data_IF_703352649070
#
_entry.id   IF_703352649070
#
_cell.length_a   1.000
_cell.length_b   1.000
_cell.length_c   1.000
_cell.angle_alpha   90.00
_cell.angle_beta   90.00
_cell.angle_gamma   90.00
#
_symmetry.space_group_name_H-M   'P 1'
#
loop_
_entity.id
_entity.type
_entity.pdbx_description
1 polymer ?
#
# COMPACT_ATOMS: atom_id res chain seq x y z
N UNK A 1 -7.16 33.21 12.35
CA UNK A 1 -7.50 31.81 12.99
C UNK A 1 -8.85 30.90 12.09
N UNK A 2 -9.57 31.18 12.40
CA UNK A 2 -10.77 30.37 12.09
C UNK A 2 -10.96 30.60 10.85
N UNK A 3 -10.36 31.40 9.56
CA UNK A 3 -10.55 31.73 8.56
C UNK A 3 -9.71 30.70 7.53
N UNK A 4 -8.16 30.75 8.39
CA UNK A 4 -7.52 29.55 7.77
C UNK A 4 -7.25 28.15 8.30
N UNK A 5 -8.04 27.86 9.03
CA UNK A 5 -8.86 26.81 9.40
C UNK A 5 -9.66 26.02 8.77
N UNK A 6 -11.06 26.90 8.13
CA UNK A 6 -12.13 26.33 7.49
C UNK A 6 -11.42 26.14 5.87
N UNK A 7 -9.66 27.28 5.43
CA UNK A 7 -9.61 26.66 4.47
C UNK A 7 -8.35 25.42 3.75
N UNK A 8 -8.38 25.04 5.53
CA UNK A 8 -7.14 23.89 5.42
C UNK A 8 -8.47 22.71 5.34
N UNK A 9 -9.62 23.03 6.13
CA UNK A 9 -10.51 21.86 6.31
C UNK A 9 -11.04 21.88 4.27
N UNK A 10 -11.37 22.50 4.09
CA UNK A 10 -11.50 22.43 2.69
C UNK A 10 -10.46 21.55 1.85
N UNK A 11 -9.19 21.96 1.89
CA UNK A 11 -7.73 21.63 1.20
C UNK A 11 -8.25 19.79 1.78
N UNK A 12 -8.46 19.43 2.86
CA UNK A 12 -8.63 18.45 3.09
C UNK A 12 -9.51 17.21 2.41
N UNK A 13 -10.84 18.22 2.30
CA UNK A 13 -11.81 17.76 1.48
C UNK A 13 -11.34 17.08 0.11
N UNK A 14 -10.79 18.15 -0.63
CA UNK A 14 -10.42 18.06 -1.56
C UNK A 14 -8.87 16.95 -2.09
N UNK A 15 -8.04 17.05 -1.04
CA UNK A 15 -7.48 15.50 -0.54
C UNK A 15 -8.49 14.16 -0.75
N UNK A 16 -9.28 14.01 -0.09
CA UNK A 16 -9.88 12.85 -0.33
C UNK A 16 -10.55 12.88 -1.66
N UNK A 17 -11.64 13.94 -1.88
CA UNK A 17 -11.60 13.58 -3.23
C UNK A 17 -10.90 13.18 -4.56
N UNK A 18 -9.83 14.15 -4.33
CA UNK A 18 -8.79 13.81 -5.85
C UNK A 18 -8.19 11.94 -5.18
N UNK A 19 -8.48 12.02 -4.16
CA UNK A 19 -7.42 10.12 -3.49
C UNK A 19 -8.87 8.82 -3.67
N UNK A 20 -10.28 9.51 -3.66
CA UNK A 20 -11.28 8.59 -4.24
C UNK A 20 -11.39 8.24 -5.77
N UNK A 21 -11.64 9.55 -5.99
CA UNK A 21 -11.48 9.71 -7.74
C UNK A 21 -10.28 8.28 -8.45
N UNK A 22 -8.69 8.73 -7.99
CA UNK A 22 -7.88 8.03 -8.41
C UNK A 22 -8.29 6.51 -7.52
N UNK A 23 -9.12 6.16 -6.69
CA UNK A 23 -9.09 4.98 -6.48
C UNK A 23 -10.01 3.78 -7.16
N UNK A 24 -11.36 4.86 -7.09
CA UNK A 24 -12.33 4.55 -8.31
C UNK A 24 -11.26 4.38 -9.30
N UNK A 25 -10.74 5.28 -10.40
CA UNK A 25 -10.30 4.79 -11.15
C UNK A 25 -9.14 3.47 -11.42
N UNK A 26 -8.60 3.12 -10.55
CA UNK A 26 -7.63 1.68 -10.38
C UNK A 26 -8.60 1.00 -9.75
N UNK A 27 -9.70 0.83 -9.43
CA UNK A 27 -10.66 -0.53 -9.29
C UNK A 27 -11.38 -0.82 -10.67
N UNK A 28 -11.44 0.36 -11.73
CA UNK A 28 -12.11 -0.12 -12.63
C UNK A 28 -11.13 -0.27 -13.96
N UNK A 29 -9.48 -0.37 -13.72
CA UNK A 29 -8.60 -0.89 -14.50
C UNK A 29 -7.54 -2.01 -13.76
N UNK A 30 -8.16 -2.23 -12.37
CA UNK A 30 -7.28 -3.36 -12.08
C UNK A 30 -7.63 -5.01 -12.34
N UNK A 31 -6.67 -5.79 -12.86
CA UNK A 31 -7.53 -6.98 -13.22
C UNK A 31 -7.08 -7.94 -11.69
N UNK A 32 -7.27 -9.22 -11.96
CA UNK A 32 -7.46 -9.91 -11.11
C UNK A 32 -6.50 -10.32 -10.34
N UNK A 33 -5.04 -9.78 -10.87
CA UNK A 33 -3.84 -9.93 -10.22
C UNK A 33 -3.07 -8.42 -9.45
N UNK A 34 -3.97 -8.00 -9.16
CA UNK A 34 -3.83 -5.95 -9.11
C UNK A 34 -3.02 -5.29 -9.95
N UNK A 35 -2.60 -6.00 -11.25
CA UNK A 35 -2.13 -4.83 -11.99
C UNK A 35 -3.16 -4.25 -12.97
N UNK A 36 -2.28 -3.57 -13.90
CA UNK A 36 -3.39 -2.76 -15.46
C UNK A 36 -3.99 -3.73 -16.20
N UNK A 37 -4.81 -3.67 -15.87
CA UNK A 37 -5.87 -4.10 -17.18
C UNK A 37 -5.42 -3.65 -18.81
N UNK A 38 -4.83 -3.50 -19.62
CA UNK A 38 -4.48 -3.05 -20.60
C UNK A 38 -5.43 -2.97 -21.58
N UNK A 39 -6.51 -4.17 -21.77
CA UNK A 39 -7.47 -4.12 -22.44
C UNK A 39 -8.86 -3.61 -22.34
N UNK A 40 -9.24 -3.10 -20.80
CA UNK A 40 -9.93 -2.61 -20.23
C UNK A 40 -10.05 -1.40 -20.31
N UNK A 41 -8.49 -0.94 -20.21
CA UNK A 41 -7.97 0.75 -20.32
C UNK A 41 -8.32 0.94 -21.57
N UNK A 42 -8.21 0.13 -22.86
CA UNK A 42 -8.42 0.70 -24.24
C UNK A 42 -10.07 0.55 -24.35
N UNK A 43 -10.56 -0.06 -24.14
CA UNK A 43 -12.70 -0.07 -23.91
C UNK A 43 -12.71 1.00 -23.57
N UNK A 44 -12.30 1.76 -22.58
CA UNK A 44 -12.98 2.56 -22.01
C UNK A 44 -12.29 3.87 -22.23
N UNK A 45 -11.37 3.97 -23.22
CA UNK A 45 -10.59 4.79 -23.91
C UNK A 45 -11.47 5.67 -25.38
N UNK A 46 -11.81 4.17 -25.72
CA UNK A 46 -12.73 4.33 -26.98
C UNK A 46 -14.19 4.37 -26.88
N UNK A 47 -15.16 3.90 -25.66
CA UNK A 47 -16.07 4.96 -25.01
C UNK A 47 -15.86 6.25 -24.67
N UNK A 48 -15.23 6.81 -24.05
CA UNK A 48 -14.98 8.37 -23.88
C UNK A 48 -14.63 8.70 -25.29
N UNK A 49 -14.10 8.56 -26.33
CA UNK A 49 -13.94 9.17 -27.15
C UNK A 49 -15.60 9.19 -28.37
N UNK A 50 -15.92 8.19 -28.39
CA UNK A 50 -17.53 8.08 -29.17
C UNK A 50 -18.35 9.03 -27.88
N UNK A 51 -17.56 8.91 -27.02
CA UNK A 51 -19.28 10.22 -25.72
C UNK A 51 -18.74 11.59 -26.13
N UNK A 52 -17.67 11.85 -26.94
CA UNK A 52 -17.29 13.05 -26.77
C UNK A 52 -17.77 13.72 -28.27
N UNK A 53 -17.36 12.74 -29.37
CA UNK A 53 -17.76 12.56 -30.52
C UNK A 53 -19.72 12.79 -30.58
N UNK A 54 -20.60 12.30 -29.82
CA UNK A 54 -21.84 11.98 -29.76
C UNK A 54 -22.42 13.34 -28.82
N UNK A 55 -21.92 14.38 -28.24
CA UNK A 55 -21.75 15.70 -27.62
C UNK A 55 -22.40 15.06 -25.88
N UNK A 56 -22.34 14.08 -25.88
CA UNK A 56 -22.45 13.60 -24.05
C UNK A 56 -22.20 14.27 -23.32
N UNK A 57 -20.85 15.43 -22.66
CA UNK A 57 -20.57 15.76 -22.16
C UNK A 57 -21.23 17.19 -21.66
N UNK A 58 -21.76 16.45 -20.23
CA UNK A 58 -22.57 16.80 -19.60
C UNK A 58 -21.63 17.87 -18.74
N UNK A 59 -22.14 19.36 -19.39
CA UNK A 59 -21.09 20.26 -19.19
C UNK A 59 -22.06 20.73 -17.12
N UNK A 60 -21.32 20.84 -16.32
CA UNK A 60 -21.36 21.03 -14.96
C UNK A 60 -22.32 22.30 -15.10
N UNK A 61 -21.58 23.08 -15.43
CA UNK A 61 -22.36 24.63 -15.99
C UNK A 61 -23.99 24.35 -16.41
N UNK A 62 -24.41 23.43 -16.38
CA UNK A 62 -25.85 23.30 -16.74
C UNK A 62 -26.83 23.26 -14.98
N UNK A 63 -26.19 22.81 -14.36
CA UNK A 63 -26.67 22.48 -12.89
C UNK A 63 -27.10 23.09 -11.77
N UNK A 64 -26.50 24.75 -11.91
CA UNK A 64 -26.24 25.38 -10.77
C UNK A 64 -26.01 27.02 -11.03
N UNK A 65 -27.27 27.89 -10.36
CA UNK A 65 -27.13 28.99 -10.58
C UNK A 65 -26.31 29.63 -9.42
N UNK A 66 -25.02 30.50 -9.30
CA UNK A 66 -24.15 30.48 -7.93
C UNK A 66 -22.80 31.60 -8.61
N UNK A 67 -23.01 32.52 -9.89
CA UNK A 67 -21.80 32.57 -10.61
C UNK A 67 -20.89 32.69 -9.90
N UNK A 68 -20.32 32.93 -8.70
CA UNK A 68 -19.13 33.11 -7.87
C UNK A 68 -18.88 31.93 -7.35
N UNK A 69 -19.23 31.21 -6.51
CA UNK A 69 -18.59 29.65 -6.30
C UNK A 69 -18.15 29.21 -7.41
N UNK A 70 -18.95 29.10 -8.94
CA UNK A 70 -19.13 28.23 -9.84
C UNK A 70 -17.71 29.06 -10.60
N UNK A 71 -17.11 29.98 -10.74
CA UNK A 71 -15.40 30.78 -11.05
C UNK A 71 -14.38 29.84 -10.52
N UNK A 72 -14.44 29.60 -8.60
CA UNK A 72 -13.77 29.11 -8.10
C UNK A 72 -13.34 28.17 -7.96
N UNK A 73 -14.69 27.23 -8.01
CA UNK A 73 -14.93 25.64 -8.56
C UNK A 73 -14.84 25.57 -9.77
N UNK A 74 -15.43 25.87 -11.09
CA UNK A 74 -14.86 25.84 -12.26
C UNK A 74 -13.01 25.72 -12.34
N UNK A 75 -12.57 26.68 -11.89
CA UNK A 75 -11.04 26.52 -11.92
C UNK A 75 -10.32 25.61 -11.51
N UNK A 76 -11.14 24.90 -10.53
CA UNK A 76 -10.88 23.95 -9.49
C UNK A 76 -11.03 22.09 -10.60
N UNK A 77 -12.32 22.36 -10.94
CA UNK A 77 -13.31 21.07 -11.91
C UNK A 77 -12.48 21.22 -12.87
N UNK A 78 -11.97 22.20 -13.77
CA UNK A 78 -11.14 22.13 -15.02
C UNK A 78 -9.85 21.40 -14.83
N UNK A 79 -9.43 21.51 -13.48
CA UNK A 79 -7.96 20.86 -13.37
C UNK A 79 -8.26 19.29 -12.33
N UNK A 80 -9.19 19.07 -11.87
CA UNK A 80 -9.78 17.58 -11.57
C UNK A 80 -10.88 17.72 -11.92
N UNK A 81 -11.20 16.97 -13.10
CA UNK A 81 -12.51 16.21 -13.52
C UNK A 81 -13.36 15.23 -13.00
N UNK A 82 -14.38 15.36 -12.94
CA UNK A 82 -15.44 14.65 -12.44
C UNK A 82 -15.37 12.82 -13.02
N UNK A 83 -14.34 13.21 -13.80
CA UNK A 83 -14.51 11.57 -14.40
C UNK A 83 -13.09 11.00 -13.85
N UNK A 84 -12.64 9.45 -13.96
CA UNK A 84 -11.98 8.50 -13.49
C UNK A 84 -11.05 8.58 -14.86
N UNK A 85 -9.61 8.66 -14.40
CA UNK A 85 -8.41 8.65 -14.81
C UNK A 85 -7.97 7.28 -15.66
N UNK A 86 -7.89 7.61 -16.53
CA UNK A 86 -7.58 5.77 -17.86
C UNK A 86 -5.82 6.33 -18.34
N UNK A 87 -5.50 7.31 -18.01
CA UNK A 87 -3.52 7.01 -18.22
C UNK A 87 -2.72 7.45 -17.13
N UNK A 88 -1.52 7.66 -17.20
CA UNK A 88 -0.43 8.13 -16.24
C UNK A 88 -0.47 9.61 -16.28
N UNK A 89 -0.56 9.83 -17.33
CA UNK A 89 -0.99 11.63 -17.95
C UNK A 89 -2.41 11.91 -16.89
N UNK A 90 -3.19 11.67 -17.20
CA UNK A 90 -4.91 12.06 -16.07
C UNK A 90 -4.62 11.82 -14.61
N UNK A 91 -4.07 10.96 -14.27
CA UNK A 91 -3.90 10.32 -12.74
C UNK A 91 -3.08 11.19 -12.56
N UNK A 92 -1.75 11.60 -12.87
CA UNK A 92 -0.96 12.84 -12.57
C UNK A 92 -1.57 14.05 -12.43
N UNK A 93 -2.57 14.52 -13.30
CA UNK A 93 -2.57 15.45 -13.01
C UNK A 93 -4.04 15.74 -11.52
N UNK A 94 -4.59 14.55 -11.51
CA UNK A 94 -5.27 14.78 -10.22
C UNK A 94 -4.62 14.75 -8.72
N UNK A 95 -3.31 13.94 -8.85
CA UNK A 95 -1.94 14.17 -7.98
C UNK A 95 -1.84 14.91 -7.63
N UNK A 96 -1.20 15.47 -8.73
CA UNK A 96 -0.35 17.16 -8.56
C UNK A 96 -1.67 18.06 -7.96
N UNK A 97 -2.91 18.22 -8.28
CA UNK A 97 -4.06 19.00 -7.93
C UNK A 97 -3.71 18.25 -5.97
N UNK A 98 -4.16 17.42 -5.85
CA UNK A 98 -4.03 16.48 -4.41
C UNK A 98 -3.10 17.13 -3.44
N UNK A 99 -1.43 17.11 -3.95
CA UNK A 99 -0.42 17.59 -3.57
C UNK A 99 -0.50 18.85 -2.99
N UNK A 100 -0.85 19.70 -4.05
CA UNK A 100 -1.01 21.41 -3.85
C UNK A 100 -2.48 21.36 -2.45
N UNK A 101 -3.01 20.81 -2.39
CA UNK A 101 -3.97 20.42 -1.35
C UNK A 101 -3.31 19.96 0.00
N UNK A 102 -2.80 19.51 -0.28
CA UNK A 102 -1.79 18.31 0.75
C UNK A 102 -1.02 19.51 1.75
N UNK A 103 -0.07 20.14 0.60
CA UNK A 103 0.38 21.31 1.36
C UNK A 103 -0.14 22.81 1.72
N UNK A 104 -0.97 22.76 1.31
CA UNK A 104 -2.18 23.92 1.66
C UNK A 104 -2.26 23.55 3.41
N UNK A 105 -3.13 22.07 3.40
CA UNK A 105 -3.76 21.51 4.76
C UNK A 105 -2.49 21.51 5.72
N UNK A 106 -1.31 21.50 5.12
CA UNK A 106 -0.22 21.37 5.87
C UNK A 106 0.23 22.37 6.54
N UNK A 107 -0.12 23.82 5.96
CA UNK A 107 0.07 25.08 6.59
C UNK A 107 -0.48 25.52 8.26
N UNK A 108 -1.86 24.84 8.32
CA UNK A 108 -2.19 24.81 9.44
C UNK A 108 -2.69 23.98 10.16
N UNK A 109 -2.78 22.72 9.47
CA UNK A 109 -2.40 21.28 10.51
C UNK A 109 -1.08 20.99 10.68
N UNK A 110 -0.40 21.69 11.48
CA UNK A 110 1.34 21.14 11.67
C UNK A 110 1.10 20.24 12.68
N UNK A 111 1.99 19.51 13.11
CA UNK A 111 2.50 17.93 13.96
C UNK A 111 1.68 18.66 15.78
N UNK A 112 2.45 20.01 16.01
CA UNK A 112 2.26 20.76 16.96
C UNK A 112 1.29 21.26 17.15
N UNK A 113 0.22 20.62 17.71
CA UNK A 113 -1.37 21.26 18.34
C UNK A 113 -1.91 20.67 17.43
N UNK A 114 -1.72 19.80 16.05
CA UNK A 114 -2.75 19.35 15.30
C UNK A 114 -2.31 17.58 15.32
N UNK A 115 -1.81 17.24 15.89
CA UNK A 115 -1.32 16.07 15.67
C UNK A 115 -2.02 14.98 14.75
N UNK A 116 -2.90 14.53 15.39
CA UNK A 116 -4.06 13.71 14.45
C UNK A 116 -4.68 14.22 13.12
N UNK A 117 -4.70 15.32 13.24
CA UNK A 117 -4.59 15.74 11.75
C UNK A 117 -3.42 15.73 10.78
N UNK A 118 -2.92 15.99 11.20
CA UNK A 118 -1.34 15.78 10.55
C UNK A 118 -1.05 14.60 10.08
N UNK A 119 -1.17 13.88 10.98
CA UNK A 119 -0.76 12.19 10.60
C UNK A 119 -1.89 12.07 9.41
N UNK A 120 -3.57 12.11 9.56
CA UNK A 120 -3.61 11.50 8.75
C UNK A 120 -3.78 12.38 7.06
N UNK A 121 -3.19 14.03 7.15
CA UNK A 121 -3.08 14.45 5.92
C UNK A 121 -1.83 13.57 5.41
N UNK A 122 -0.83 13.10 6.44
CA UNK A 122 0.56 12.49 5.44
C UNK A 122 0.06 11.57 5.12
N UNK A 123 -1.01 10.51 6.07
CA UNK A 123 -1.03 9.22 5.11
C UNK A 123 -2.08 9.47 4.01
N UNK A 124 -2.82 10.42 4.12
CA UNK A 124 -3.38 10.86 2.73
C UNK A 124 -2.66 11.28 1.28
N UNK A 125 -1.61 11.58 1.49
CA UNK A 125 -0.93 12.18 0.98
C UNK A 125 0.41 10.87 0.54
N UNK A 126 0.34 9.78 1.37
CA UNK A 126 0.94 8.68 1.28
C UNK A 126 -0.14 7.79 0.19
N UNK A 127 -1.45 7.97 0.13
CA UNK A 127 -1.99 7.34 -0.36
C UNK A 127 -2.46 7.87 -1.81
N UNK A 128 -2.30 9.45 -1.95
CA UNK A 128 -2.03 9.58 -3.20
C UNK A 128 -0.94 9.04 -3.78
N UNK A 129 0.33 9.06 -3.32
CA UNK A 129 1.50 8.64 -4.48
C UNK A 129 1.28 6.76 -4.94
N UNK A 130 0.57 6.13 -3.80
CA UNK A 130 -0.04 4.59 -3.85
C UNK A 130 -1.11 4.71 -5.21
N UNK A 131 -2.03 5.52 -4.99
CA UNK A 131 -3.25 5.35 -6.03
C UNK A 131 -2.30 5.31 -7.59
N UNK A 132 -1.73 7.00 -7.59
CA UNK A 132 -0.73 6.89 -8.76
C UNK A 132 0.37 6.38 -9.13
N UNK A 133 1.12 5.50 -8.61
CA UNK A 133 2.10 4.64 -9.39
C UNK A 133 1.38 3.17 -9.56
N UNK A 134 -0.29 3.06 -8.91
CA UNK A 134 -0.42 2.09 -10.22
C UNK A 134 -0.59 2.23 -12.00
N UNK A 135 -1.03 3.72 -12.59
CA UNK A 135 -0.78 4.09 -13.74
C UNK A 135 0.68 4.17 -13.85
N UNK A 136 1.45 3.72 -13.42
CA UNK A 136 2.92 4.06 -13.68
C UNK A 136 3.45 2.61 -14.58
N UNK A 137 3.93 2.64 -15.41
CA UNK A 137 4.79 1.14 -16.18
C UNK A 137 6.14 0.82 -16.05
N UNK A 138 6.51 2.70 -15.91
CA UNK A 138 8.14 2.04 -15.30
C UNK A 138 8.56 1.29 -14.04
N UNK A 139 9.00 0.63 -13.83
CA UNK A 139 8.81 -0.14 -12.42
C UNK A 139 10.16 0.54 -11.55
N UNK A 140 10.88 1.56 -12.43
CA UNK A 140 12.00 2.17 -11.48
C UNK A 140 11.24 3.78 -10.72
N UNK A 141 10.29 4.24 -11.59
CA UNK A 141 9.51 5.41 -11.28
C UNK A 141 8.96 4.95 -10.49
N UNK A 142 7.74 3.44 -10.96
CA UNK A 142 7.12 3.11 -9.25
C UNK A 142 7.81 3.19 -8.08
N UNK A 143 9.00 2.27 -8.42
CA UNK A 143 9.84 2.10 -7.02
C UNK A 143 10.32 3.29 -6.24
N UNK A 144 10.98 4.55 -7.33
CA UNK A 144 11.15 5.99 -6.52
C UNK A 144 9.66 6.57 -5.71
N UNK A 145 8.15 6.46 -6.44
CA UNK A 145 7.29 6.86 -5.53
C UNK A 145 7.01 6.38 -4.57
N UNK A 146 7.15 4.93 -4.38
CA UNK A 146 7.06 4.14 -2.86
C UNK A 146 8.36 4.74 -2.28
N UNK A 147 9.51 4.47 -2.60
CA UNK A 147 10.71 5.54 -1.58
C UNK A 147 10.38 6.61 -1.10
N UNK A 148 9.44 7.94 -1.92
CA UNK A 148 8.65 8.76 -1.29
C UNK A 148 8.04 8.85 -0.07
N UNK A 149 7.19 7.64 -0.49
CA UNK A 149 6.29 6.96 0.80
C UNK A 149 6.78 6.85 2.10
N UNK A 150 7.86 5.76 1.97
CA UNK A 150 8.72 5.38 3.19
C UNK A 150 9.07 6.60 3.54
N UNK A 151 10.03 7.35 3.27
CA UNK A 151 9.96 8.85 3.87
C UNK A 151 9.86 9.30 4.61
N UNK A 152 8.40 9.40 3.93
CA UNK A 152 7.74 10.32 4.58
C UNK A 152 6.95 10.22 6.06
N UNK A 153 6.63 8.93 5.74
CA UNK A 153 5.88 7.76 6.67
C UNK A 153 7.13 7.34 7.77
N UNK A 154 8.12 7.17 7.57
CA UNK A 154 9.28 6.94 8.50
C UNK A 154 9.44 8.32 9.49
N UNK A 155 9.35 9.46 8.27
CA UNK A 155 9.46 10.35 8.93
C UNK A 155 8.47 11.14 10.27
N UNK A 156 7.68 10.52 9.91
CA UNK A 156 6.19 11.13 10.38
C UNK A 156 6.28 10.41 12.09
N UNK A 157 6.65 8.85 12.04
CA UNK A 157 6.43 7.91 12.55
C UNK A 157 7.62 8.08 13.87
N UNK A 158 8.78 8.59 13.40
CA UNK A 158 9.80 8.93 14.67
C UNK A 158 9.70 10.08 15.48
N UNK A 159 8.87 11.22 15.13
CA UNK A 159 8.23 12.16 15.56
C UNK A 159 7.09 12.01 16.84
N UNK A 160 6.25 10.58 16.85
CA UNK A 160 4.81 10.63 17.20
C UNK A 160 5.16 9.38 18.66
N UNK A 161 4.75 9.93 19.25
CA UNK A 161 5.40 9.23 21.06
C UNK A 161 3.64 8.11 21.16
N UNK A 162 3.91 6.53 21.26
CA UNK A 162 3.55 6.13 21.08
C UNK A 162 2.64 5.71 21.84
N UNK A 163 2.66 5.96 23.01
CA UNK A 163 2.26 6.19 24.25
C UNK A 163 0.48 6.86 24.10
N UNK A 164 0.40 8.23 23.43
CA UNK A 164 -0.50 9.00 22.98
C UNK A 164 -1.13 8.08 21.62
N UNK A 165 -0.58 8.32 20.36
CA UNK A 165 -0.56 7.75 19.41
C UNK A 165 -0.55 6.27 18.80
N UNK A 166 -0.94 4.94 19.97
CA UNK A 166 -0.30 4.03 19.92
C UNK A 166 -1.08 3.18 18.01
N UNK A 167 -2.89 3.72 18.34
CA UNK A 167 -3.32 3.51 16.89
C UNK A 167 -2.60 3.72 15.85
N UNK A 168 -1.84 5.14 15.25
CA UNK A 168 -1.23 5.82 14.39
C UNK A 168 0.02 5.16 14.46
N UNK A 169 0.91 5.27 15.43
CA UNK A 169 1.98 4.13 15.54
C UNK A 169 1.62 2.79 14.95
N UNK A 170 0.77 1.94 14.84
CA UNK A 170 0.47 1.02 13.76
C UNK A 170 0.30 0.58 12.97
N UNK A 171 -0.57 1.78 12.23
CA UNK A 171 -1.45 1.72 11.26
C UNK A 171 0.03 2.79 10.42
N UNK A 172 1.01 3.04 10.73
CA UNK A 172 1.68 3.73 10.13
C UNK A 172 2.73 2.36 10.16
N UNK A 173 3.12 1.84 11.06
CA UNK A 173 4.40 1.04 10.95
C UNK A 173 3.86 -0.23 10.01
N UNK A 174 2.74 -0.53 9.84
CA UNK A 174 2.39 -1.60 8.98
C UNK A 174 2.26 -0.76 7.63
N UNK A 175 1.76 0.24 7.36
CA UNK A 175 2.08 1.14 6.03
C UNK A 175 3.35 1.04 5.53
N UNK A 176 4.54 1.40 6.15
CA UNK A 176 6.03 1.43 6.25
C UNK A 176 6.36 -0.07 5.35
N UNK A 177 5.58 -0.50 6.28
CA UNK A 177 5.97 -2.31 5.84
C UNK A 177 5.67 -2.77 4.63
N UNK A 178 4.06 -2.33 4.41
CA UNK A 178 3.56 -2.33 2.92
C UNK A 178 4.34 -2.00 2.13
N UNK A 179 4.74 -0.91 1.83
CA UNK A 179 5.83 -0.10 1.09
C UNK A 179 7.22 -0.62 0.99
N UNK A 180 7.96 -0.92 1.86
CA UNK A 180 8.60 -1.71 1.60
C UNK A 180 8.83 -3.21 0.68
N UNK A 181 7.17 -3.89 1.36
CA UNK A 181 7.54 -4.80 0.45
C UNK A 181 6.82 -5.19 -0.92
N UNK A 182 6.27 -3.88 -1.16
CA UNK A 182 5.65 -3.32 -2.68
C UNK A 182 7.16 -2.71 -3.43
N UNK A 183 7.93 -2.19 -2.66
CA UNK A 183 9.29 -1.99 -3.35
C UNK A 183 10.27 -3.04 -3.62
N UNK A 184 10.25 -4.04 -2.39
CA UNK A 184 11.27 -5.34 -3.06
C UNK A 184 10.26 -5.99 -4.03
N UNK A 185 9.10 -5.85 -4.10
CA UNK A 185 8.80 -6.38 -5.47
C UNK A 185 8.84 -6.40 -6.42
N UNK A 186 9.02 -5.02 -6.72
CA UNK A 186 9.27 -4.25 -7.78
C UNK A 186 10.50 -4.46 -8.54
N UNK A 187 11.49 -4.52 -7.02
CA UNK A 187 13.10 -5.14 -7.87
C UNK A 187 13.41 -6.52 -7.95
N UNK A 188 12.43 -7.46 -7.13
CA UNK A 188 12.10 -8.39 -7.63
C UNK A 188 11.77 -8.60 -9.11
N UNK A 189 10.87 -7.99 -9.56
CA UNK A 189 10.29 -7.93 -11.02
C UNK A 189 11.57 -7.41 -11.94
N UNK A 190 12.08 -6.19 -11.67
CA UNK A 190 13.29 -5.88 -12.68
C UNK A 190 14.13 -6.87 -12.53
N UNK A 191 14.84 -7.48 -11.64
CA UNK A 191 15.53 -8.74 -11.89
C UNK A 191 15.93 -10.13 -12.42
N UNK A 192 13.95 -10.27 -12.42
CA UNK A 192 13.32 -11.34 -13.08
C UNK A 192 13.62 -10.81 -14.86
N UNK A 193 13.09 -9.59 -15.22
CA UNK A 193 13.47 -9.09 -16.61
C UNK A 193 15.18 -8.36 -16.80
N UNK A 194 15.96 -9.17 -16.24
CA UNK A 194 17.41 -8.72 -16.35
C UNK A 194 17.97 -10.12 -17.07
N UNK A 195 19.09 -9.40 -17.68
CA UNK A 195 19.69 -10.80 -18.25
C UNK A 195 20.82 -11.71 -17.33
N UNK A 196 20.97 -10.70 -16.65
CA UNK A 196 21.97 -11.21 -15.52
C UNK A 196 22.04 -10.57 -14.15
N UNK A 197 22.06 -11.09 -13.06
CA UNK A 197 21.44 -11.11 -11.76
C UNK A 197 22.60 -10.12 -11.06
N UNK A 198 22.37 -9.04 -11.34
CA UNK A 198 23.44 -8.30 -10.58
C UNK A 198 23.54 -8.18 -8.70
N UNK A 199 24.82 -8.67 -8.29
CA UNK A 199 24.82 -8.89 -7.03
C UNK A 199 24.64 -7.33 -5.67
N UNK A 200 24.49 -6.46 -6.67
CA UNK A 200 24.15 -5.12 -6.32
C UNK A 200 22.57 -5.30 -5.87
N UNK A 201 22.16 -5.73 -6.86
CA UNK A 201 20.38 -6.33 -6.83
C UNK A 201 19.79 -6.81 -5.83
N UNK A 202 20.54 -8.14 -5.74
CA UNK A 202 20.37 -9.14 -4.74
C UNK A 202 20.46 -8.02 -3.29
N UNK A 203 21.52 -7.52 -3.20
CA UNK A 203 21.96 -6.87 -1.92
C UNK A 203 20.46 -5.96 -1.53
N UNK A 204 19.96 -5.34 -2.21
CA UNK A 204 19.29 -4.00 -2.70
C UNK A 204 17.81 -4.67 -2.30
N UNK A 205 17.27 -6.21 -2.89
CA UNK A 205 16.36 -6.66 -2.57
C UNK A 205 16.19 -7.51 -0.91
N UNK A 206 17.18 -7.76 -0.81
CA UNK A 206 17.64 -8.39 0.53
C UNK A 206 17.14 -7.47 2.08
N UNK A 207 17.74 -6.08 1.21
CA UNK A 207 17.46 -5.29 2.42
C UNK A 207 16.58 -4.68 2.29
N UNK A 208 15.56 -4.49 1.38
CA UNK A 208 14.25 -4.05 1.38
C UNK A 208 13.16 -5.06 1.95
N UNK A 209 13.57 -6.36 1.82
CA UNK A 209 12.79 -7.39 2.64
C UNK A 209 12.87 -7.92 3.84
N UNK A 210 14.07 -7.32 4.53
CA UNK A 210 14.24 -7.36 6.21
C UNK A 210 13.64 -5.62 6.65
N UNK A 211 14.04 -4.78 6.26
CA UNK A 211 13.13 -3.39 6.33
C UNK A 211 12.10 -4.02 6.48
N UNK A 212 11.21 -4.21 5.49
CA UNK A 212 9.47 -4.71 5.47
C UNK A 212 9.14 -5.80 6.84
N UNK A 213 10.09 -6.73 6.80
CA UNK A 213 10.08 -7.83 7.48
C UNK A 213 10.25 -7.24 9.75
N UNK A 214 11.04 -6.33 9.56
CA UNK A 214 11.30 -5.57 10.51
C UNK A 214 10.03 -4.76 11.05
N UNK A 215 9.16 -4.17 10.30
CA UNK A 215 8.44 -2.62 10.48
C UNK A 215 6.98 -3.74 10.42
N UNK A 216 6.73 -4.85 9.42
CA UNK A 216 5.87 -5.62 10.21
C UNK A 216 6.04 -6.72 11.26
N UNK A 217 7.04 -6.87 12.30
CA UNK A 217 7.45 -7.25 13.32
C UNK A 217 6.84 -6.16 14.21
N UNK A 218 7.72 -4.94 14.09
CA UNK A 218 7.46 -3.90 15.26
C UNK A 218 5.57 -3.85 15.34
N UNK A 219 4.90 -3.74 14.12
CA UNK A 219 3.81 -3.66 14.45
C UNK A 219 2.96 -4.81 14.62
N UNK A 220 3.47 -6.20 14.57
CA UNK A 220 2.58 -7.28 15.49
C UNK A 220 3.26 -7.44 16.86
N UNK A 221 4.01 -6.68 17.70
CA UNK A 221 4.52 -6.77 18.92
C UNK A 221 3.87 -5.77 19.35
N UNK A 222 3.39 -4.18 18.34
CA UNK A 222 2.99 -4.14 19.89
C UNK A 222 1.06 -4.43 19.63
N UNK A 223 0.77 -5.14 19.00
CA UNK A 223 -0.53 -6.24 19.28
C UNK A 223 -0.42 -6.86 21.02
N UNK A 224 0.76 -6.85 20.90
CA UNK A 224 1.20 -8.04 21.94
C UNK A 224 0.81 -7.41 23.57
N UNK A 225 0.03 -8.10 24.47
CA UNK A 225 -0.18 -7.59 25.81
C UNK A 225 1.00 -7.15 26.89
N UNK A 226 0.59 -6.75 27.85
CA UNK A 226 1.62 -6.29 28.65
C UNK A 226 2.75 -7.43 29.35
N UNK A 227 2.91 -8.64 28.91
CA UNK A 227 3.32 -9.65 28.91
C UNK A 227 4.47 -10.04 27.88
N UNK A 228 4.16 -9.30 26.66
CA UNK A 228 4.62 -9.63 25.34
C UNK A 228 3.84 -10.86 24.60
N UNK A 229 3.06 -11.41 25.24
CA UNK A 229 2.58 -12.62 24.59
C UNK A 229 1.46 -11.93 23.68
N UNK A 230 1.08 -12.70 22.69
CA UNK A 230 -0.09 -12.04 21.38
C UNK A 230 -0.89 -12.77 22.52
N UNK A 231 -2.28 -11.81 22.01
CA UNK A 231 -3.50 -12.36 22.83
C UNK A 231 -4.15 -13.44 21.35
N UNK A 232 -5.21 -14.39 22.55
CA UNK A 232 -5.64 -15.45 21.91
C UNK A 232 -6.89 -14.90 20.67
N UNK A 233 -7.19 -13.47 21.17
CA UNK A 233 -8.32 -13.16 19.86
C UNK A 233 -8.02 -11.77 19.81
N UNK A 234 -7.64 -10.92 18.90
CA UNK A 234 -7.14 -9.72 18.54
C UNK A 234 -8.38 -8.74 18.39
N UNK A 235 -8.53 -7.53 18.30
CA UNK A 235 -9.22 -7.03 18.14
C UNK A 235 -9.62 -6.67 16.92
N UNK A 236 -10.67 -6.76 16.16
CA UNK A 236 -11.37 -6.67 14.99
C UNK A 236 -11.05 -6.08 13.82
N UNK A 237 -10.92 -4.47 14.19
CA UNK A 237 -9.77 -3.72 13.75
C UNK A 237 -8.49 -4.54 13.16
N UNK A 238 -7.95 -4.93 13.83
CA UNK A 238 -6.27 -5.26 13.38
C UNK A 238 -6.31 -6.83 13.13
N UNK A 239 -7.44 -7.42 13.20
CA UNK A 239 -7.43 -9.04 12.30
C UNK A 239 -6.93 -9.19 11.36
N UNK A 240 -7.09 -8.71 10.18
CA UNK A 240 -6.90 -8.29 9.23
C UNK A 240 -5.46 -7.67 8.66
N UNK A 241 -4.79 -6.78 9.06
CA UNK A 241 -3.75 -6.28 9.03
C UNK A 241 -2.56 -7.58 9.75
N UNK A 242 -3.08 -8.19 11.16
CA UNK A 242 -2.41 -8.96 11.74
C UNK A 242 -2.09 -10.38 10.63
N UNK A 243 -2.97 -10.76 10.24
CA UNK A 243 -2.97 -12.02 9.25
C UNK A 243 -2.44 -11.39 7.41
N UNK A 244 -2.66 -10.57 7.45
CA UNK A 244 -1.98 -9.70 6.19
C UNK A 244 -0.64 -9.60 6.27
N UNK A 245 0.02 -9.10 7.41
CA UNK A 245 1.34 -9.25 7.92
C UNK A 245 2.01 -10.55 8.23
N UNK A 246 1.43 -11.28 8.87
CA UNK A 246 2.16 -12.42 8.88
C UNK A 246 2.10 -13.28 7.69
N UNK A 247 0.85 -13.49 6.33
CA UNK A 247 1.53 -13.48 5.22
C UNK A 247 2.09 -13.16 4.50
N UNK A 248 2.89 -11.93 4.19
CA UNK A 248 3.52 -11.14 3.75
C UNK A 248 5.00 -11.41 4.28
N UNK A 249 4.91 -11.66 5.68
CA UNK A 249 6.15 -11.94 6.61
C UNK A 249 6.71 -13.56 5.82
N UNK A 250 5.85 -14.51 5.54
CA UNK A 250 5.86 -15.48 4.80
C UNK A 250 6.21 -15.50 3.30
N UNK A 251 5.58 -14.62 2.31
CA UNK A 251 6.27 -14.10 1.44
C UNK A 251 7.83 -13.31 1.45
N UNK A 252 7.85 -12.82 2.05
CA UNK A 252 9.50 -12.26 2.38
C UNK A 252 10.16 -13.10 2.85
N UNK A 253 10.14 -13.94 3.42
CA UNK A 253 11.04 -15.41 4.00
C UNK A 253 11.24 -16.23 2.31
N UNK A 254 10.39 -16.18 2.02
CA UNK A 254 10.59 -16.68 0.29
C UNK A 254 11.26 -16.41 -0.76
N UNK A 255 11.36 -15.01 -0.87
CA UNK A 255 11.92 -13.95 -1.77
C UNK A 255 13.38 -13.43 -1.04
N UNK A 256 13.97 -13.91 -0.13
CA UNK A 256 15.46 -13.62 0.62
C UNK A 256 16.19 -14.55 -0.32
N UNK A 257 17.20 -13.90 -0.97
CA UNK A 257 18.16 -14.32 -1.45
C UNK A 257 19.39 -14.31 -1.16
N UNK A 258 19.65 -15.78 -0.16
CA UNK A 258 20.76 -16.08 0.14
C UNK A 258 21.40 -17.38 -0.42
N UNK A 259 22.55 -17.30 -0.18
CA UNK A 259 23.64 -18.31 -1.21
C UNK A 259 23.63 -19.17 -0.41
N UNK A 260 23.85 -19.55 1.02
CA UNK A 260 23.92 -20.92 1.50
C UNK A 260 22.66 -21.66 1.80
N UNK A 261 22.89 -23.08 2.05
CA UNK A 261 22.02 -23.79 2.15
C UNK A 261 20.94 -23.96 3.84
N UNK A 262 21.52 -23.51 4.51
CA UNK A 262 21.21 -23.63 6.01
C UNK A 262 20.89 -22.31 6.22
N UNK A 263 20.77 -20.82 5.57
CA UNK A 263 20.13 -19.59 5.32
C UNK A 263 18.64 -19.81 4.91
N UNK A 264 19.22 -20.71 3.75
CA UNK A 264 17.79 -21.20 2.47
C UNK A 264 17.13 -21.61 3.66
N UNK A 265 16.91 -22.92 4.21
CA UNK A 265 16.22 -24.02 4.71
C UNK A 265 15.84 -22.72 5.98
N UNK A 266 16.38 -22.02 6.89
CA UNK A 266 16.07 -20.95 7.86
C UNK A 266 15.20 -20.79 7.45
N UNK A 267 14.78 -19.65 6.36
CA UNK A 267 13.97 -18.73 5.26
C UNK A 267 12.92 -19.47 5.35
N UNK A 268 12.50 -20.46 4.94
CA UNK A 268 11.51 -21.58 4.14
C UNK A 268 11.03 -22.20 5.53
N UNK A 269 11.63 -22.58 6.71
CA UNK A 269 10.99 -22.67 8.27
C UNK A 269 10.18 -21.81 8.26
N UNK A 270 10.66 -20.23 8.55
CA UNK A 270 10.30 -18.94 8.91
C UNK A 270 8.87 -18.83 8.11
N UNK A 271 9.12 -19.27 6.72
CA UNK A 271 8.04 -19.02 6.03
C UNK A 271 6.74 -20.07 6.14
N UNK A 272 6.62 -21.11 6.73
CA UNK A 272 6.30 -22.21 6.74
C UNK A 272 5.41 -21.57 8.18
N UNK A 273 6.10 -21.24 9.22
CA UNK A 273 5.71 -20.57 10.81
C UNK A 273 4.67 -19.54 10.51
N UNK A 274 4.97 -18.29 9.38
CA UNK A 274 4.22 -17.39 9.40
C UNK A 274 2.88 -17.83 8.42
N UNK A 275 2.59 -19.32 7.27
CA UNK A 275 1.62 -19.58 6.61
C UNK A 275 0.91 -20.04 8.44
N UNK A 276 1.33 -21.25 8.69
CA UNK A 276 0.86 -22.01 9.85
C UNK A 276 -0.13 -21.00 10.71
N UNK A 277 0.70 -19.61 10.86
CA UNK A 277 0.22 -18.85 11.89
C UNK A 277 -1.16 -18.11 11.59
N UNK A 278 -1.67 -17.88 10.22
CA UNK A 278 -2.35 -17.79 9.61
C UNK A 278 -3.91 -18.27 9.82
N UNK A 279 -3.21 -19.94 9.19
CA UNK A 279 -4.06 -21.04 9.06
C UNK A 279 -3.96 -21.27 10.68
N UNK A 280 -3.73 -21.46 11.28
CA UNK A 280 -4.31 -21.58 13.14
C UNK A 280 -5.07 -20.72 13.49
N UNK A 281 -4.63 -19.39 13.21
CA UNK A 281 -5.67 -18.16 13.58
C UNK A 281 -7.16 -18.09 12.99
N UNK A 282 -6.89 -18.67 12.05
CA UNK A 282 -8.42 -18.73 11.58
C UNK A 282 -9.13 -19.46 11.55
N UNK A 283 -8.76 -21.04 11.99
CA UNK A 283 -9.23 -22.20 11.97
C UNK A 283 -9.81 -22.13 14.20
N UNK A 284 -9.33 -21.25 14.84
CA UNK A 284 -9.27 -21.14 16.09
C UNK A 284 -10.34 -20.05 16.35
N UNK A 285 -10.84 -19.15 15.11
CA UNK A 285 -11.33 -17.91 15.19
C UNK A 285 -12.41 -17.80 13.78
N UNK A 286 -13.29 -19.09 13.62
CA UNK A 286 -14.25 -19.20 12.30
C UNK A 286 -14.51 -17.99 12.21
N UNK A 287 -14.77 -16.97 12.95
CA UNK A 287 -15.70 -16.11 12.68
C UNK A 287 -14.85 -14.90 12.08
N UNK A 288 -13.83 -14.74 12.02
CA UNK A 288 -13.09 -14.00 11.06
C UNK A 288 -12.22 -14.25 9.96
N UNK A 289 -12.31 -15.76 9.57
CA UNK A 289 -11.72 -16.30 8.22
C UNK A 289 -12.23 -15.40 6.85
N UNK A 290 -13.20 -14.85 6.78
CA UNK A 290 -13.66 -14.05 5.49
C UNK A 290 -13.09 -12.54 5.75
N UNK A 291 -12.45 -12.27 6.68
CA UNK A 291 -11.54 -11.14 6.51
C UNK A 291 -10.52 -11.02 5.85
N UNK A 292 -9.69 -12.58 5.75
CA UNK A 292 -8.45 -12.69 5.20
C UNK A 292 -8.24 -13.70 4.26
N UNK A 293 -10.03 -14.45 3.43
CA UNK A 293 -9.69 -15.04 2.94
C UNK A 293 -9.06 -15.60 1.79
N UNK A 294 -8.72 -14.24 0.70
CA UNK A 294 -7.31 -14.69 -0.07
C UNK A 294 -6.09 -15.17 0.57
N UNK A 295 -6.05 -14.37 2.05
CA UNK A 295 -4.26 -14.62 2.48
C UNK A 295 -4.52 -16.28 2.96
N UNK A 296 -5.69 -16.43 3.68
CA UNK A 296 -5.55 -17.88 4.03
C UNK A 296 -5.90 -18.96 3.17
N UNK A 297 -6.33 -19.37 1.86
CA UNK A 297 -6.59 -19.68 0.92
C UNK A 297 -4.93 -20.06 0.62
N UNK A 298 -4.33 -19.25 0.14
CA UNK A 298 -2.73 -19.57 -0.24
C UNK A 298 -2.02 -20.10 1.15
N UNK A 299 -2.13 -19.35 2.18
CA UNK A 299 -1.56 -20.13 3.37
C UNK A 299 -1.85 -21.79 3.41
N UNK A 300 -3.02 -21.81 3.54
CA UNK A 300 -3.46 -23.70 3.32
C UNK A 300 -2.64 -23.82 2.18
N UNK A 301 -2.65 -23.66 1.28
CA UNK A 301 -1.62 -24.60 -0.14
C UNK A 301 -0.36 -24.19 0.35
N UNK A 302 0.20 -23.36 1.17
CA UNK A 302 2.09 -23.38 1.86
C UNK A 302 1.80 -24.09 2.62
N UNK A 303 1.02 -24.05 3.56
CA UNK A 303 1.37 -25.22 4.39
C UNK A 303 1.61 -26.68 4.25
N UNK A 304 0.89 -26.95 3.19
CA UNK A 304 0.80 -28.23 2.68
C UNK A 304 1.83 -28.79 1.65
N UNK A 305 2.74 -27.67 1.15
CA UNK A 305 3.67 -27.94 0.08
C UNK A 305 4.99 -27.63 0.64
N UNK A 306 5.47 -26.58 1.56
CA UNK A 306 7.02 -25.95 2.04
C UNK A 306 7.17 -27.54 2.93
N UNK A 307 6.40 -28.02 3.83
CA UNK A 307 7.15 -28.99 4.54
C UNK A 307 7.96 -30.26 3.98
N UNK A 308 7.35 -30.54 2.24
CA UNK A 308 7.94 -31.75 2.13
C UNK A 308 9.65 -31.01 1.11
N UNK A 309 9.25 -29.54 0.48
CA UNK A 309 10.34 -29.00 0.24
C UNK A 309 11.30 -28.45 1.11
N UNK A 310 11.21 -28.62 2.70
CA UNK A 310 12.01 -28.21 3.71
C UNK A 310 12.99 -29.66 4.13
N UNK A 311 11.73 -30.83 3.77
CA UNK A 311 12.73 -32.05 4.28
C UNK A 311 14.03 -32.53 2.80
N UNK A 312 13.29 -32.13 1.91
CA UNK A 312 14.30 -32.47 0.50
C UNK A 312 15.75 -31.75 0.62
N UNK A 313 15.70 -30.45 0.78
CA UNK A 313 16.18 -29.24 0.80
C UNK A 313 17.11 -29.72 2.15
N UNK A 314 17.30 -30.11 3.55
CA UNK A 314 17.25 -30.94 4.79
C UNK A 314 17.95 -32.04 4.31
N UNK A 315 17.77 -33.28 3.54
CA UNK A 315 18.14 -34.54 2.90
C UNK A 315 19.24 -34.06 2.21
N UNK A 316 19.12 -32.92 1.07
CA UNK A 316 20.27 -32.69 0.02
C UNK A 316 21.65 -31.66 0.90
N UNK A 317 20.96 -31.05 2.00
CA UNK A 317 22.28 -31.19 3.14
C UNK A 317 22.96 -31.77 3.64
N UNK A 318 22.56 -33.15 4.13
CA UNK A 318 23.46 -34.17 4.86
C UNK A 318 23.81 -35.16 3.64
N UNK A 319 23.79 -35.41 2.73
CA UNK A 319 24.63 -35.74 1.67
C UNK A 319 25.86 -34.88 1.19
N UNK A 320 26.37 -34.09 1.17
CA UNK A 320 27.27 -33.12 1.39
C UNK A 320 28.60 -33.05 2.42
N UNK A 321 27.93 -33.17 3.74
CA UNK A 321 28.74 -33.41 4.76
C UNK A 321 29.39 -34.61 5.20
#
# INVERSE_FOLDING_TARGET
QRIAQRQAEVARCWIKYCLNLLEDSRKQLEDDISELDTERQLELHVERQRQHEQGNDIKFSSLVSAADMLEALAGAEERVPCRKALSFQEAREIFLFGQARVTQAKEFFVLDGHASDYVQIVRDQSALFKALAFFEEDLERRCRMQKRRVDMLEGLYTQLNPQFYLTACRQLCFEVADTYYDMMDLKVALANHAEQLQPQTVKKINLLARAALTHYQKFLDSLCNSRGETPATLDIDVVRPALVAKFRMGRLHSKLMVSDTASRLANARLSLECYRYVVDYCDQNPDVEELAQPELELSREMVTLLPAKIQHMAAGSQAFN
#
